data_IF_641558770810
#
_entry.id   IF_641558770810
#
_cell.length_a   1.000
_cell.length_b   1.000
_cell.length_c   1.000
_cell.angle_alpha   90.00
_cell.angle_beta   90.00
_cell.angle_gamma   90.00
#
_symmetry.space_group_name_H-M   'P 1'
#
loop_
_entity.id
_entity.type
_entity.pdbx_description
1 polymer ?
#
# COMPACT_ATOMS: atom_id res chain seq x y z
N UNK A 1 -13.68 -11.84 13.31
CA UNK A 1 -14.03 -11.34 12.32
C UNK A 1 -13.14 -11.63 11.39
N UNK A 2 -12.92 -11.79 9.89
CA UNK A 2 -11.85 -11.94 8.62
C UNK A 2 -11.82 -10.76 8.14
N UNK A 3 -10.84 -9.93 7.99
CA UNK A 3 -10.84 -9.06 7.01
C UNK A 3 -10.03 -9.38 5.84
N UNK A 4 -10.42 -9.40 4.56
CA UNK A 4 -10.19 -9.46 3.23
C UNK A 4 -8.64 -8.00 2.90
N UNK A 5 -8.04 -8.39 2.09
CA UNK A 5 -6.98 -7.33 1.71
C UNK A 5 -6.72 -7.35 0.08
N UNK A 6 -7.11 -6.44 -0.56
CA UNK A 6 -6.69 -6.37 -1.92
C UNK A 6 -5.23 -5.52 -1.86
N UNK A 7 -4.42 -6.03 -2.70
CA UNK A 7 -3.33 -5.69 -3.12
C UNK A 7 -3.38 -5.35 -4.78
N UNK A 8 -3.18 -3.66 -5.00
CA UNK A 8 -3.08 -3.20 -6.66
C UNK A 8 -1.63 -3.63 -7.08
N UNK A 9 -1.53 -4.75 -7.72
CA UNK A 9 0.04 -4.79 -8.07
C UNK A 9 0.04 -4.75 -9.69
N UNK A 10 0.90 -3.69 -10.17
CA UNK A 10 1.78 -3.98 -11.51
C UNK A 10 3.20 -4.65 -11.39
N UNK A 11 3.68 -5.60 -12.13
CA UNK A 11 5.04 -5.68 -12.44
C UNK A 11 6.08 -5.71 -11.46
N UNK A 12 5.53 -5.85 -9.85
CA UNK A 12 6.47 -5.99 -8.49
C UNK A 12 6.21 -7.84 -8.57
N UNK A 13 6.98 -7.90 -7.91
CA UNK A 13 7.35 -9.53 -7.64
C UNK A 13 8.38 -9.36 -5.91
N UNK A 14 8.66 -8.93 -5.85
CA UNK A 14 9.70 -8.90 -4.33
C UNK A 14 8.74 -8.43 -3.26
N UNK A 15 8.52 -6.97 -3.85
CA UNK A 15 7.48 -6.62 -2.41
C UNK A 15 6.37 -7.11 -1.94
N UNK A 16 5.53 -7.37 -3.11
CA UNK A 16 3.75 -8.16 -3.09
C UNK A 16 4.25 -9.21 -2.38
N UNK A 17 5.11 -10.17 -2.45
CA UNK A 17 5.80 -11.79 -1.90
C UNK A 17 5.97 -11.71 -0.32
N UNK A 18 6.70 -10.71 -0.33
CA UNK A 18 7.03 -10.35 1.20
C UNK A 18 5.66 -9.76 1.99
N UNK A 19 5.17 -8.75 1.12
CA UNK A 19 3.66 -8.28 2.14
C UNK A 19 2.39 -9.14 2.49
N UNK A 20 2.62 -10.53 0.92
CA UNK A 20 2.05 -11.96 1.67
C UNK A 20 2.34 -12.05 2.65
N UNK A 21 3.20 -12.94 2.61
CA UNK A 21 4.19 -13.74 3.25
C UNK A 21 3.65 -12.86 5.05
N UNK A 22 4.51 -11.52 5.01
CA UNK A 22 3.72 -10.68 6.17
C UNK A 22 2.27 -10.56 6.40
N UNK A 23 1.07 -10.49 5.97
CA UNK A 23 -0.17 -10.36 6.03
C UNK A 23 -0.73 -11.41 6.40
N UNK A 24 -0.26 -12.54 6.22
CA UNK A 24 -0.91 -13.64 6.48
C UNK A 24 -0.90 -14.05 8.25
N UNK A 25 0.60 -13.33 8.61
CA UNK A 25 0.31 -13.41 10.04
C UNK A 25 -0.23 -12.35 11.01
N UNK A 26 -1.29 -11.73 10.01
CA UNK A 26 -1.92 -10.73 10.82
C UNK A 26 -3.19 -10.97 11.68
N UNK A 27 -3.40 -10.81 12.84
CA UNK A 27 -4.86 -11.04 13.59
C UNK A 27 -5.98 -10.86 12.90
N UNK A 28 -7.08 -11.79 12.41
CA UNK A 28 -7.56 -11.21 11.91
C UNK A 28 -7.61 -11.16 10.58
N UNK A 29 -6.83 -11.77 9.55
CA UNK A 29 -6.20 -11.92 8.24
C UNK A 29 -7.48 -12.69 7.68
N UNK A 30 -8.29 -12.14 6.42
CA UNK A 30 -8.85 -12.84 5.64
C UNK A 30 -8.41 -13.13 4.40
N UNK A 31 -8.73 -13.32 2.90
CA UNK A 31 -8.56 -13.30 1.68
C UNK A 31 -7.93 -12.73 1.83
N UNK A 32 -6.52 -12.53 1.41
CA UNK A 32 -5.48 -11.80 0.43
C UNK A 32 -5.54 -11.88 -0.91
N UNK A 33 -5.86 -10.67 -2.09
CA UNK A 33 -6.64 -11.02 -3.32
C UNK A 33 -5.31 -9.72 -4.20
N UNK A 34 -4.70 -9.98 -5.02
CA UNK A 34 -3.96 -9.15 -5.87
C UNK A 34 -5.17 -9.20 -7.17
N UNK A 35 -5.24 -7.72 -7.23
CA UNK A 35 -5.34 -7.21 -8.24
C UNK A 35 -3.89 -6.81 -9.44
N UNK A 36 -4.05 -7.65 -10.29
CA UNK A 36 -3.21 -7.62 -11.23
C UNK A 36 -3.47 -6.56 -12.47
N UNK A 37 -2.37 -5.17 -12.72
CA UNK A 37 -2.95 -4.60 -13.55
C UNK A 37 -2.47 -4.91 -14.74
N UNK A 38 -2.26 -5.86 -15.59
CA UNK A 38 -1.83 -6.27 -16.96
C UNK A 38 -0.11 -6.23 -16.92
N UNK A 39 0.11 -7.00 -15.78
CA UNK A 39 2.09 -7.05 -15.68
C UNK A 39 2.19 -8.12 -16.60
N UNK A 40 3.97 -7.76 -17.20
CA UNK A 40 4.26 -8.57 -18.38
C UNK A 40 5.51 -9.36 -17.05
N UNK A 41 6.11 -8.77 -16.05
CA UNK A 41 7.50 -9.15 -15.38
C UNK A 41 7.18 -10.75 -15.35
N UNK A 42 8.30 -11.73 -16.33
CA UNK A 42 8.30 -13.17 -16.50
C UNK A 42 8.54 -13.90 -14.53
N UNK A 43 9.27 -13.01 -13.57
CA UNK A 43 9.63 -13.79 -12.42
C UNK A 43 7.85 -13.17 -11.74
N UNK A 44 7.20 -12.58 -12.03
CA UNK A 44 6.43 -11.98 -11.19
C UNK A 44 4.69 -13.16 -11.60
N UNK A 45 4.93 -12.98 -13.49
CA UNK A 45 3.89 -14.17 -13.93
C UNK A 45 4.26 -15.87 -13.50
N UNK A 46 5.53 -16.09 -13.17
CA UNK A 46 5.59 -17.11 -12.87
C UNK A 46 5.47 -17.59 -11.55
N UNK A 47 5.51 -16.50 -11.06
CA UNK A 47 5.16 -16.79 -9.15
C UNK A 47 3.56 -17.00 -9.79
N UNK A 48 3.12 -15.56 -9.93
CA UNK A 48 1.14 -16.27 -10.04
C UNK A 48 0.66 -17.81 -10.56
N UNK A 49 1.23 -18.20 -11.67
CA UNK A 49 1.18 -19.50 -12.27
C UNK A 49 1.16 -20.58 -11.33
N UNK A 50 2.43 -20.47 -10.09
CA UNK A 50 2.34 -21.83 -9.14
C UNK A 50 2.10 -21.24 -7.33
N UNK A 51 1.57 -20.18 -7.24
CA UNK A 51 1.55 -19.93 -6.02
C UNK A 51 -0.44 -20.38 -5.21
N UNK A 52 -0.26 -20.87 -4.58
CA UNK A 52 -1.83 -20.98 -3.63
C UNK A 52 -1.88 -20.31 -2.52
N UNK A 53 -1.07 -19.54 -2.57
CA UNK A 53 -1.23 -18.63 -1.10
C UNK A 53 -2.69 -17.47 -1.18
N UNK A 54 -2.78 -16.76 -2.61
CA UNK A 54 -3.61 -15.53 -2.78
C UNK A 54 -4.27 -16.23 -4.22
N UNK A 55 -5.36 -15.26 -4.16
CA UNK A 55 -6.34 -15.20 -4.97
C UNK A 55 -5.67 -14.30 -6.09
N UNK A 56 -5.23 -14.62 -7.54
CA UNK A 56 -4.84 -13.08 -8.16
C UNK A 56 -6.01 -13.23 -9.45
N UNK A 57 -6.13 -11.28 -9.76
CA UNK A 57 -7.52 -11.29 -10.61
C UNK A 57 -6.67 -10.49 -11.45
N UNK A 58 -6.31 -11.23 -12.64
CA UNK A 58 -5.54 -10.61 -13.69
C UNK A 58 -6.30 -9.78 -14.40
N UNK A 59 -5.95 -8.52 -14.74
CA UNK A 59 -6.89 -7.10 -15.93
C UNK A 59 -5.97 -6.79 -16.02
N UNK A 60 -6.76 -6.03 -17.49
CA UNK A 60 -5.80 -4.85 -18.49
C UNK A 60 -5.60 -4.01 -17.33
N UNK A 61 -4.55 -2.90 -17.58
CA UNK A 61 -4.50 -2.12 -16.81
C UNK A 61 -4.88 -1.14 -16.41
N UNK A 62 -6.07 -1.10 -15.21
CA UNK A 62 -7.20 -0.43 -14.54
C UNK A 62 -6.38 0.78 -13.82
N UNK A 63 -4.84 1.38 -13.69
CA UNK A 63 -4.01 2.01 -12.41
C UNK A 63 -4.30 1.80 -11.24
N UNK A 64 -3.97 2.96 -10.72
CA UNK A 64 -3.93 3.00 -9.15
C UNK A 64 -5.55 2.64 -8.60
N UNK A 65 -6.79 2.76 -9.29
CA UNK A 65 -8.08 2.66 -8.95
C UNK A 65 -8.33 1.02 -9.23
N UNK A 66 -7.53 0.20 -9.23
CA UNK A 66 -7.50 -1.43 -10.14
C UNK A 66 -9.04 -2.15 -8.70
N UNK A 67 -8.05 -1.80 -7.49
CA UNK A 67 -9.35 -2.69 -6.54
C UNK A 67 -10.49 -2.49 -6.64
N UNK A 68 -11.06 -1.03 -6.99
CA UNK A 68 -12.39 -1.04 -6.88
C UNK A 68 -12.96 -1.40 -8.49
N UNK A 69 -12.36 -0.56 -9.34
CA UNK A 69 -12.57 -0.94 -11.11
C UNK A 69 -12.79 -2.14 -11.89
N UNK A 70 -11.67 -2.93 -10.71
CA UNK A 70 -12.18 -4.52 -10.91
C UNK A 70 -13.08 -5.03 -11.04
N UNK A 71 -14.37 -4.68 -9.84
CA UNK A 71 -15.33 -5.22 -9.23
C UNK A 71 -15.02 -5.86 -8.04
N UNK A 72 -13.68 -6.53 -7.49
CA UNK A 72 -13.52 -7.21 -6.96
C UNK A 72 -13.57 -6.94 -5.06
N UNK A 73 -13.39 -4.97 -4.68
CA UNK A 73 -13.90 -4.85 -3.92
C UNK A 73 -15.14 -5.05 -3.29
N UNK A 74 -15.93 -4.34 -4.87
CA UNK A 74 -18.00 -5.03 -4.78
C UNK A 74 -18.03 -6.24 -4.26
N UNK A 75 -17.12 -7.36 -4.60
CA UNK A 75 -17.48 -8.73 -4.57
C UNK A 75 -17.41 -9.30 -3.05
N UNK A 76 -16.52 -8.29 -1.69
CA UNK A 76 -16.25 -8.93 -0.96
C UNK A 76 -16.76 -9.20 -0.05
N UNK A 77 -17.95 -8.56 0.04
CA UNK A 77 -19.28 -8.94 0.70
C UNK A 77 -18.67 -8.90 2.38
N UNK A 78 -17.74 -8.20 2.79
CA UNK A 78 -17.51 -7.43 3.99
C UNK A 78 -17.48 -6.02 4.52
N UNK A 79 -18.14 -5.91 6.09
CA UNK A 79 -17.86 -4.63 6.11
C UNK A 79 -16.61 -3.50 6.05
N UNK A 80 -15.48 -4.14 6.48
CA UNK A 80 -14.20 -4.14 6.09
C UNK A 80 -13.52 -4.51 5.14
N UNK A 81 -12.53 -3.55 4.97
CA UNK A 81 -11.59 -4.51 3.88
C UNK A 81 -10.43 -3.70 3.72
N UNK A 82 -9.64 -4.09 3.45
CA UNK A 82 -7.77 -2.74 3.48
C UNK A 82 -7.50 -3.12 1.80
N UNK A 83 -7.33 -2.29 1.27
CA UNK A 83 -6.65 -2.16 -0.19
C UNK A 83 -5.19 -1.04 0.68
N UNK A 84 -4.00 -1.86 -0.58
CA UNK A 84 -3.08 -1.79 -0.82
C UNK A 84 -2.14 -1.46 -1.83
N UNK A 85 -1.30 -0.50 -1.94
CA UNK A 85 -0.37 -0.93 -3.09
C UNK A 85 0.48 -1.81 -2.78
N UNK A 86 1.31 -2.63 -4.01
CA UNK A 86 1.94 -3.40 -3.64
C UNK A 86 3.83 -3.60 -3.32
N UNK A 87 3.86 -1.80 -3.25
CA UNK A 87 5.51 -1.73 -2.84
C UNK A 87 5.80 -1.44 -1.56
N UNK A 88 4.64 -1.74 -0.60
CA UNK A 88 4.53 -1.43 1.42
C UNK A 88 5.76 -2.78 1.60
N UNK A 89 6.73 -1.89 2.65
CA UNK A 89 7.67 -2.65 3.70
C UNK A 89 6.30 -2.73 5.19
N UNK A 90 5.70 -4.13 5.30
CA UNK A 90 5.71 -4.19 6.23
C UNK A 90 5.89 -4.94 7.48
N UNK A 91 7.24 -5.43 7.26
CA UNK A 91 7.72 -6.01 8.32
C UNK A 91 7.64 -6.10 9.50
N UNK A 92 7.77 -4.77 10.19
CA UNK A 92 8.14 -4.19 11.36
C UNK A 92 6.39 -3.65 11.53
N UNK A 93 5.51 -3.95 11.16
CA UNK A 93 4.06 -3.89 11.61
C UNK A 93 3.81 -4.46 12.80
N UNK A 94 2.71 -4.52 13.88
CA UNK A 94 2.46 -5.67 14.80
C UNK A 94 1.41 -6.34 14.13
N UNK A 95 1.23 -7.35 14.73
CA UNK A 95 0.54 -8.92 14.22
C UNK A 95 -1.52 -8.14 14.32
N UNK A 96 -1.25 -7.74 15.17
CA UNK A 96 -2.78 -6.58 15.58
C UNK A 96 -2.96 -5.87 14.77
N UNK A 97 -2.25 -5.52 14.10
CA UNK A 97 -2.34 -4.67 13.21
C UNK A 97 -3.94 -4.31 12.24
N UNK A 98 -4.23 -5.01 11.79
CA UNK A 98 -5.58 -5.56 11.54
C UNK A 98 -6.85 -5.09 12.37
N UNK A 99 -6.43 -5.60 13.70
CA UNK A 99 -7.54 -5.40 15.04
C UNK A 99 -7.47 -3.92 15.51
N UNK A 100 -6.86 -2.81 15.44
CA UNK A 100 -6.28 -1.73 15.46
C UNK A 100 -6.90 -1.02 14.39
N UNK A 101 -6.41 -1.08 13.10
CA UNK A 101 -6.94 0.01 12.52
C UNK A 101 -8.95 -0.26 11.91
N UNK A 102 -9.56 -1.26 12.76
CA UNK A 102 -10.85 -1.97 12.78
C UNK A 102 -11.07 -0.97 14.05
N UNK A 103 -10.84 -1.09 14.60
CA UNK A 103 -11.23 -0.19 16.23
C UNK A 103 -11.12 0.70 15.71
N UNK A 104 -10.08 1.36 15.63
CA UNK A 104 -10.36 3.09 15.31
C UNK A 104 -11.20 3.85 14.10
N UNK A 105 -11.21 2.85 13.17
CA UNK A 105 -12.20 3.06 11.99
C UNK A 105 -13.48 3.01 12.45
N UNK A 106 -14.14 2.13 13.81
CA UNK A 106 -15.39 1.88 14.11
C UNK A 106 -15.34 3.06 15.46
N UNK A 107 -14.54 3.35 16.01
CA UNK A 107 -14.48 4.24 17.29
C UNK A 107 -14.95 6.02 16.46
N UNK A 108 -14.04 6.37 15.36
CA UNK A 108 -14.42 7.24 14.70
C UNK A 108 -15.48 7.50 13.49
N UNK A 109 -16.21 7.21 13.57
CA UNK A 109 -17.70 7.20 12.40
C UNK A 109 -17.49 8.14 11.53
N UNK A 110 -17.11 9.50 11.04
CA UNK A 110 -17.10 9.99 10.76
C UNK A 110 -15.69 9.84 9.69
N UNK A 111 -14.68 9.14 10.11
CA UNK A 111 -13.39 8.71 9.18
C UNK A 111 -13.87 7.66 8.56
N UNK A 112 -13.77 7.97 7.10
CA UNK A 112 -14.26 6.59 5.96
C UNK A 112 -12.90 5.84 5.69
N UNK A 113 -12.10 6.13 6.09
CA UNK A 113 -10.60 5.13 5.68
C UNK A 113 -9.51 5.43 7.10
N UNK A 114 -9.10 4.37 7.60
CA UNK A 114 -8.28 4.46 8.10
C UNK A 114 -6.51 3.45 7.73
N UNK A 115 -5.83 4.48 7.74
CA UNK A 115 -4.35 3.22 7.30
C UNK A 115 -3.19 3.69 8.17
N UNK A 116 -2.02 2.79 8.01
CA UNK A 116 -0.84 3.07 8.29
C UNK A 116 0.03 4.28 8.28
N UNK A 117 0.62 4.81 9.22
CA UNK A 117 1.70 5.89 9.19
C UNK A 117 2.41 5.55 8.03
N UNK A 118 3.23 6.65 6.97
CA UNK A 118 4.39 6.44 6.63
C UNK A 118 5.30 6.48 7.12
N UNK A 119 6.61 5.78 7.76
CA UNK A 119 7.87 6.31 8.11
C UNK A 119 9.03 6.51 7.06
N UNK A 120 8.85 7.67 7.16
CA UNK A 120 9.87 8.88 6.07
C UNK A 120 10.75 8.70 6.55
N UNK A 121 10.84 9.07 8.35
CA UNK A 121 12.65 9.32 8.80
C UNK A 121 13.79 8.30 8.18
N UNK A 122 13.15 6.87 8.00
CA UNK A 122 14.60 5.70 7.40
C UNK A 122 14.58 6.30 6.07
N UNK A 123 14.19 7.23 5.01
CA UNK A 123 14.51 7.51 4.02
C UNK A 123 16.17 8.07 3.83
N UNK A 124 16.74 7.27 3.14
CA UNK A 124 18.61 8.28 3.47
C UNK A 124 18.48 9.61 2.57
N UNK A 125 19.38 10.35 2.91
CA UNK A 125 19.60 11.85 2.34
C UNK A 125 20.07 11.40 0.66
N UNK A 126 20.58 10.20 0.20
CA UNK A 126 20.49 10.04 -0.98
C UNK A 126 19.47 9.24 -2.09
N UNK A 127 18.44 9.07 -1.32
CA UNK A 127 17.28 9.38 -2.31
C UNK A 127 16.96 10.30 -2.92
N UNK A 128 16.19 10.26 -4.29
CA UNK A 128 15.73 11.12 -4.36
C UNK A 128 14.37 11.73 -4.40
N UNK A 129 13.28 11.19 -3.11
CA UNK A 129 12.59 11.23 -2.58
C UNK A 129 12.98 11.97 -1.19
N UNK A 130 14.32 11.88 -0.52
CA UNK A 130 14.04 12.61 0.40
C UNK A 130 13.31 13.95 0.84
N UNK A 131 13.86 14.85 0.08
CA UNK A 131 13.61 16.28 -0.03
C UNK A 131 12.34 16.41 -0.05
N UNK A 132 11.33 15.72 -0.86
CA UNK A 132 10.24 15.88 -0.91
C UNK A 132 9.47 15.19 0.50
N UNK A 133 9.81 14.18 0.75
CA UNK A 133 9.51 13.51 1.95
C UNK A 133 9.45 14.30 3.16
N UNK A 134 10.47 14.67 3.53
CA UNK A 134 10.82 15.88 4.38
C UNK A 134 9.86 17.23 4.94
N UNK A 135 9.50 17.76 3.18
CA UNK A 135 8.90 18.71 3.06
C UNK A 135 7.45 18.33 3.04
N UNK A 136 6.48 17.57 2.65
CA UNK A 136 5.67 17.26 2.64
C UNK A 136 4.84 15.92 3.99
N UNK A 137 5.99 14.75 4.11
CA UNK A 137 5.34 13.86 5.40
C UNK A 137 5.69 14.49 6.49
N UNK A 138 6.53 15.34 7.13
CA UNK A 138 6.75 15.64 8.03
C UNK A 138 6.19 16.92 8.51
N UNK A 139 5.64 17.81 7.15
CA UNK A 139 4.88 18.68 7.79
C UNK A 139 3.52 18.26 7.88
N UNK A 140 2.99 17.43 7.09
CA UNK A 140 1.68 16.84 7.53
C UNK A 140 1.51 15.96 9.01
N UNK A 141 2.70 15.17 9.44
CA UNK A 141 2.63 14.75 10.57
C UNK A 141 2.25 15.61 11.85
N UNK A 142 2.94 16.68 11.41
CA UNK A 142 3.71 17.75 12.64
C UNK A 142 2.54 18.66 12.32
N UNK A 143 1.91 19.14 11.59
CA UNK A 143 0.17 20.32 11.94
C UNK A 143 -1.28 19.23 11.79
N UNK A 144 -0.75 17.83 11.40
CA UNK A 144 -2.09 16.98 11.69
C UNK A 144 -2.92 17.05 13.52
N UNK A 145 -4.08 16.95 13.40
CA UNK A 145 -4.06 16.87 14.84
C UNK A 145 -4.40 15.30 15.45
N UNK A 146 -3.93 14.95 16.58
CA UNK A 146 -3.98 13.63 16.90
C UNK A 146 -5.47 13.76 17.66
N UNK A 147 -5.75 12.36 17.27
CA UNK A 147 -7.05 11.42 17.95
C UNK A 147 -7.05 10.37 18.52
N UNK A 148 -6.48 10.27 19.42
CA UNK A 148 -6.13 8.55 20.16
C UNK A 148 -5.86 7.89 18.90
N UNK A 149 -4.49 8.04 19.19
CA UNK A 149 -3.21 7.68 18.22
C UNK A 149 -3.50 7.50 16.50
N UNK A 150 -4.45 8.06 15.79
CA UNK A 150 -4.86 8.42 14.62
C UNK A 150 -4.81 10.17 14.25
N UNK A 151 -4.31 9.85 13.36
CA UNK A 151 -3.97 11.77 12.64
C UNK A 151 -5.47 11.82 11.87
N UNK A 152 -6.36 12.73 12.06
CA UNK A 152 -7.48 13.25 11.51
C UNK A 152 -6.83 14.11 9.88
N UNK A 153 -7.89 14.36 9.12
CA UNK A 153 -7.68 15.42 8.05
C UNK A 153 -5.91 15.02 7.31
N UNK A 154 -5.97 13.59 7.23
CA UNK A 154 -4.95 13.52 6.31
C UNK A 154 -5.00 12.85 5.53
N UNK A 155 -4.63 13.41 4.12
CA UNK A 155 -5.18 12.40 2.87
C UNK A 155 -4.47 11.01 3.35
N UNK A 156 -4.87 10.30 3.14
CA UNK A 156 -3.57 8.69 2.92
C UNK A 156 -4.54 8.33 1.86
N UNK A 157 -3.12 7.99 1.17
CA UNK A 157 -2.97 7.39 -0.20
C UNK A 157 -2.96 5.99 -0.22
N UNK A 158 -3.12 4.96 -1.36
CA UNK A 158 -3.41 3.25 -1.33
C UNK A 158 -3.04 2.75 -0.83
N UNK A 159 -1.81 3.40 0.24
CA UNK A 159 -0.35 2.87 0.72
C UNK A 159 -1.02 1.11 1.39
N UNK A 160 -1.52 1.98 2.77
CA UNK A 160 -2.04 0.58 3.33
C UNK A 160 -3.12 1.05 4.10
N UNK A 161 -4.39 0.63 3.72
CA UNK A 161 -5.83 1.53 4.52
C UNK A 161 -7.07 0.41 5.01
N UNK A 162 -7.50 0.58 5.81
CA UNK A 162 -8.87 -0.45 5.76
C UNK A 162 -9.96 0.81 5.73
N UNK A 163 -11.03 0.10 5.08
CA UNK A 163 -12.13 1.10 4.42
C UNK A 163 -13.72 0.61 4.84
N UNK A 164 -14.51 1.25 5.21
CA UNK A 164 -15.87 0.95 5.37
C UNK A 164 -16.12 0.71 3.73
N UNK A 165 -17.42 -0.31 3.84
CA UNK A 165 -17.79 -0.94 2.52
C UNK A 165 -18.44 0.16 1.53
N UNK A 166 -18.88 1.12 2.13
CA UNK A 166 -19.47 2.19 1.42
C UNK A 166 -18.33 4.09 1.62
N UNK A 167 -17.14 3.45 1.42
CA UNK A 167 -16.10 4.54 1.24
C UNK A 167 -15.25 4.36 0.24
N UNK A 168 -14.92 5.13 -0.69
CA UNK A 168 -14.26 5.42 -1.70
C UNK A 168 -12.96 6.90 -1.88
N UNK A 169 -11.68 6.24 -1.95
CA UNK A 169 -10.48 7.41 -2.03
C UNK A 169 -10.73 8.67 -0.76
N UNK A 170 -11.81 9.18 -0.41
CA UNK A 170 -11.29 10.93 0.24
C UNK A 170 -11.84 10.78 1.02
N UNK A 171 -10.49 11.16 2.48
CA UNK A 171 -10.70 11.76 3.99
C UNK A 171 -10.51 10.49 4.51
N UNK A 172 -9.37 10.28 5.84
CA UNK A 172 -8.94 9.40 6.38
C UNK A 172 -7.85 9.67 7.59
N UNK A 173 -7.98 8.83 7.91
CA UNK A 173 -7.05 9.09 9.18
C UNK A 173 -6.16 7.53 9.59
N UNK A 174 -4.53 8.68 10.04
CA UNK A 174 -3.24 7.66 9.69
C UNK A 174 -3.21 7.07 10.70
N UNK A 175 -2.68 6.01 11.33
CA UNK A 175 -1.85 5.56 12.96
C UNK A 175 -0.76 6.05 12.95
N UNK A 176 -0.01 6.00 14.04
CA UNK A 176 1.18 6.59 14.46
C UNK A 176 1.80 5.40 14.77
N UNK A 177 3.60 5.23 14.96
CA UNK A 177 3.90 4.03 15.79
C UNK A 177 3.27 3.54 16.48
N UNK A 178 3.65 2.13 16.94
CA UNK A 178 4.32 1.14 16.29
C UNK A 178 3.75 0.83 14.66
N UNK A 179 2.59 1.72 14.18
CA UNK A 179 1.34 0.90 13.31
C UNK A 179 1.67 1.70 12.38
N UNK A 180 3.00 1.92 11.36
CA UNK A 180 3.71 2.58 10.54
C UNK A 180 4.33 1.30 9.60
N UNK A 181 4.35 2.19 8.31
CA UNK A 181 4.53 0.63 6.98
C UNK A 181 6.05 1.78 6.05
N UNK A 182 6.75 1.09 5.55
CA UNK A 182 7.34 1.60 4.22
C UNK A 182 7.08 1.57 3.41
N UNK A 183 7.46 2.83 2.68
CA UNK A 183 7.05 2.86 0.88
C UNK A 183 8.43 2.31 0.71
N UNK A 184 8.55 1.03 0.21
CA UNK A 184 10.05 0.78 -0.50
C UNK A 184 10.70 1.50 -1.37
N UNK A 185 10.22 1.68 -2.61
CA UNK A 185 10.81 2.68 -3.44
C UNK A 185 11.38 3.96 -3.07
N UNK A 186 10.59 4.66 -1.57
CA UNK A 186 11.27 6.07 -1.35
C UNK A 186 12.60 5.48 -0.53
N UNK A 187 12.98 4.52 -0.27
CA UNK A 187 14.24 4.30 0.12
C UNK A 187 15.71 4.15 -0.62
N UNK A 188 15.05 3.82 -2.00
CA UNK A 188 16.51 3.26 -2.73
C UNK A 188 17.24 4.69 -3.24
N UNK A 189 18.32 4.68 -3.07
CA UNK A 189 19.32 5.33 -3.80
C UNK A 189 19.29 5.12 -5.39
N UNK A 190 19.43 6.50 -5.83
CA UNK A 190 20.13 6.34 -7.56
C UNK A 190 20.50 4.78 -8.31
N UNK A 191 21.47 4.92 -7.52
CA UNK A 191 22.44 3.69 -7.86
C UNK A 191 21.41 2.21 -6.85
N UNK A 192 20.75 1.90 -6.00
CA UNK A 192 19.73 1.01 -6.10
C UNK A 192 19.37 1.11 -7.41
N UNK A 193 18.65 2.08 -7.56
CA UNK A 193 17.41 2.33 -8.51
C UNK A 193 18.10 1.22 -10.19
N UNK A 194 19.55 1.80 -10.09
CA UNK A 194 19.92 1.50 -11.67
C UNK A 194 20.77 -0.11 -11.46
N UNK A 195 20.91 -0.52 -10.06
CA UNK A 195 21.05 -2.14 -9.64
C UNK A 195 20.01 -2.91 -9.86
N UNK A 196 18.57 -2.01 -9.86
CA UNK A 196 17.35 -3.40 -9.38
C UNK A 196 16.64 -3.45 -10.88
N UNK A 197 16.86 -4.76 -11.20
CA UNK A 197 16.48 -5.32 -12.61
C UNK A 197 14.68 -5.11 -12.48
N UNK A 198 14.30 -5.87 -11.37
CA UNK A 198 12.59 -5.26 -11.10
C UNK A 198 12.07 -4.21 -11.57
N UNK A 199 13.05 -3.19 -10.70
CA UNK A 199 12.17 -1.99 -10.75
C UNK A 199 12.71 -1.29 -11.77
N UNK A 200 13.81 -1.22 -12.64
CA UNK A 200 14.16 -0.74 -14.23
C UNK A 200 12.63 -0.95 -15.18
N UNK A 201 12.30 -2.44 -14.86
CA UNK A 201 11.14 -3.06 -15.85
C UNK A 201 10.20 -2.86 -15.29
N UNK A 202 9.75 -2.18 -13.56
CA UNK A 202 8.48 -1.55 -13.68
C UNK A 202 8.50 -0.39 -14.59
N UNK A 203 9.88 0.70 -14.17
CA UNK A 203 9.85 2.28 -14.29
C UNK A 203 9.38 1.83 -15.99
N UNK A 204 9.94 1.30 -16.97
CA UNK A 204 10.29 1.02 -17.89
C UNK A 204 8.58 1.01 -19.02
N UNK A 205 7.83 0.08 -18.03
CA UNK A 205 6.98 -0.56 -18.33
C UNK A 205 5.51 0.52 -17.58
N UNK A 206 6.01 1.24 -16.57
CA UNK A 206 4.79 2.32 -15.89
C UNK A 206 3.87 3.01 -17.32
N UNK A 207 2.82 3.62 -16.56
CA UNK A 207 2.47 4.92 -17.46
C UNK A 207 3.34 6.49 -17.52
N UNK A 208 2.68 7.04 -17.74
CA UNK A 208 3.69 8.39 -18.16
C UNK A 208 3.16 9.25 -16.75
N UNK A 209 2.32 9.20 -15.97
CA UNK A 209 1.77 9.48 -15.13
C UNK A 209 2.50 8.88 -13.71
N UNK A 210 3.55 8.00 -13.75
CA UNK A 210 4.13 7.34 -12.32
C UNK A 210 4.86 8.22 -11.85
N UNK A 211 4.76 8.86 -10.56
CA UNK A 211 5.45 9.67 -9.82
C UNK A 211 6.94 9.19 -9.85
N UNK A 212 7.47 7.80 -10.45
CA UNK A 212 8.57 7.27 -10.18
C UNK A 212 9.35 7.81 -11.33
N UNK A 213 8.35 8.12 -12.57
CA UNK A 213 9.50 8.52 -13.82
C UNK A 213 9.80 10.18 -13.21
N UNK A 214 8.86 10.78 -13.16
CA UNK A 214 8.99 12.16 -13.12
C UNK A 214 10.03 12.66 -11.58
N UNK A 215 10.08 11.56 -11.11
CA UNK A 215 11.34 11.74 -9.58
C UNK A 215 12.73 11.21 -9.95
N UNK A 216 12.80 10.64 -10.75
CA UNK A 216 14.18 10.19 -11.32
C UNK A 216 14.27 10.77 -12.59
N UNK A 217 13.05 11.75 -13.35
CA UNK A 217 14.04 12.49 -14.44
C UNK A 217 13.76 11.79 -15.76
N UNK A 218 12.97 10.53 -15.92
CA UNK A 218 13.04 9.72 -17.01
C UNK A 218 11.73 10.11 -17.87
#
# INVERSE_FOLDING_TARGET
>A
MKIPIVINNRDLYTWPVAMVHRMMKYDGVGDIIIVDNGSTYPPLIHWYDRQTLVEVVRCENLGHGGAWVSGVVERLGSKHYVVTDSDMGLEDTPDDTLMVLMEKLEKHPYIRKVGLGLNWQIVKPESPYYNRLNLYEKDRWEKSKIMDDVYVDVEIDTTFAMYNVDSYFIGGGSLTFPYVARHCPWELTKAEYEANDEFKYYIKNASHSSSYKTLLGL
#
